data_IF_098964687501
#
_entry.id   IF_098964687501
#
_cell.length_a   1.000
_cell.length_b   1.000
_cell.length_c   1.000
_cell.angle_alpha   90.00
_cell.angle_beta   90.00
_cell.angle_gamma   90.00
#
_symmetry.space_group_name_H-M   'P 1'
#
loop_
_entity.id
_entity.type
_entity.pdbx_description
1 polymer ?
#
# COMPACT_ATOMS: atom_id res chain seq x y z
N UNK A 1 6.05 23.77 -0.55
CA UNK A 1 5.10 23.36 0.92
C UNK A 1 3.91 22.37 0.30
N UNK A 2 3.97 21.17 1.03
CA UNK A 2 3.20 20.26 0.44
C UNK A 2 1.72 20.47 0.34
N UNK A 3 0.97 20.23 -0.03
CA UNK A 3 -0.68 20.76 0.26
C UNK A 3 -1.59 20.04 1.24
N UNK A 4 -1.37 19.18 1.66
CA UNK A 4 -1.64 19.00 2.91
C UNK A 4 -2.89 18.15 2.89
N UNK A 5 -2.93 17.77 1.41
CA UNK A 5 -4.31 17.08 1.14
C UNK A 5 -4.55 15.57 1.51
N UNK A 6 -5.69 15.47 1.98
CA UNK A 6 -5.73 13.23 2.02
C UNK A 6 -6.02 12.74 1.12
N UNK A 7 -5.63 12.07 0.75
CA UNK A 7 -4.93 10.56 -0.33
C UNK A 7 -4.90 9.57 0.20
N UNK A 8 -5.49 8.50 -0.24
CA UNK A 8 -5.37 6.89 -0.30
C UNK A 8 -5.26 6.42 -1.35
N UNK A 9 -3.05 6.61 -1.52
CA UNK A 9 -3.41 5.90 -3.17
C UNK A 9 -3.44 4.45 -2.60
N UNK A 10 -4.06 3.43 -3.58
CA UNK A 10 -3.80 1.96 -3.86
C UNK A 10 -3.01 1.28 -4.92
N UNK A 11 -2.05 0.99 -4.44
CA UNK A 11 -0.90 0.14 -5.53
C UNK A 11 -1.17 -1.02 -5.66
N UNK A 12 -1.20 -2.13 -6.87
CA UNK A 12 -1.34 -2.91 -7.43
C UNK A 12 0.57 -3.66 -7.46
N UNK A 13 1.09 -4.80 -6.59
CA UNK A 13 1.83 -5.29 -7.13
C UNK A 13 1.96 -6.73 -7.17
N UNK A 14 3.08 -7.63 -7.74
CA UNK A 14 2.96 -9.25 -8.05
C UNK A 14 2.64 -9.59 -6.83
N UNK A 15 1.67 -11.03 -7.12
CA UNK A 15 1.35 -11.57 -5.49
C UNK A 15 2.91 -12.14 -4.92
N UNK A 16 2.60 -12.28 -3.67
CA UNK A 16 3.47 -12.84 -2.76
C UNK A 16 4.37 -13.97 -2.77
N UNK A 17 4.00 -14.92 -3.49
CA UNK A 17 4.20 -16.16 -4.07
C UNK A 17 5.51 -15.94 -5.08
N UNK A 18 5.16 -14.75 -6.01
CA UNK A 18 6.01 -15.29 -7.00
C UNK A 18 6.99 -14.14 -6.76
N UNK A 19 7.73 -14.14 -5.87
CA UNK A 19 9.06 -12.91 -5.72
C UNK A 19 9.97 -13.50 -5.50
N UNK A 20 10.07 -14.77 -5.37
CA UNK A 20 11.30 -16.16 -4.89
C UNK A 20 11.55 -16.93 -6.55
N UNK A 21 10.85 -16.07 -7.86
CA UNK A 21 11.34 -16.58 -9.25
C UNK A 21 12.08 -15.39 -9.80
N UNK A 22 12.47 -14.53 -9.20
CA UNK A 22 13.62 -13.05 -10.44
C UNK A 22 12.50 -12.68 -11.44
N UNK A 23 11.29 -12.95 -11.28
CA UNK A 23 10.81 -12.10 -12.22
C UNK A 23 11.28 -10.50 -12.11
N UNK A 24 12.22 -9.97 -13.59
CA UNK A 24 12.33 -8.85 -14.10
C UNK A 24 11.99 -7.75 -13.65
N UNK A 25 10.50 -7.51 -12.67
CA UNK A 25 9.62 -6.56 -12.68
C UNK A 25 9.32 -6.48 -11.44
N UNK A 26 10.16 -7.26 -10.19
CA UNK A 26 9.96 -7.06 -8.90
C UNK A 26 10.07 -5.55 -8.66
N UNK A 27 9.26 -4.40 -9.11
CA UNK A 27 9.51 -2.76 -7.81
C UNK A 27 9.75 -3.24 -6.66
N UNK A 28 10.36 -2.55 -6.23
CA UNK A 28 10.80 -2.26 -4.39
C UNK A 28 9.29 -0.89 -4.22
N UNK A 29 8.60 -1.37 -4.20
CA UNK A 29 6.99 -0.49 -4.36
C UNK A 29 6.98 0.19 -2.85
N UNK A 30 7.60 -0.28 -1.54
CA UNK A 30 7.26 0.38 -0.61
C UNK A 30 8.66 1.53 -0.75
N UNK A 31 9.87 0.97 -1.22
CA UNK A 31 11.01 1.62 -1.68
C UNK A 31 10.97 3.53 -2.12
N UNK A 32 10.14 3.04 -3.11
CA UNK A 32 9.35 4.12 -4.09
C UNK A 32 8.45 4.83 -3.60
N UNK A 33 7.38 4.31 -2.68
CA UNK A 33 6.28 4.83 -1.77
C UNK A 33 6.83 5.69 -1.06
N UNK A 34 7.96 5.17 0.27
CA UNK A 34 8.19 5.93 1.56
C UNK A 34 8.25 7.54 1.46
N UNK A 35 9.00 7.99 0.30
CA UNK A 35 9.59 9.17 0.33
C UNK A 35 8.73 10.09 0.35
N UNK A 36 7.47 9.45 -0.65
CA UNK A 36 6.49 10.42 -1.06
C UNK A 36 4.72 10.29 0.00
N UNK A 37 5.24 8.82 0.58
CA UNK A 37 4.00 8.80 1.22
C UNK A 37 4.18 9.16 3.44
N UNK A 38 3.24 9.70 3.71
CA UNK A 38 3.18 9.66 5.24
C UNK A 38 3.04 8.37 6.26
N UNK A 39 1.97 7.51 5.12
CA UNK A 39 1.87 6.28 5.77
C UNK A 39 2.10 5.29 4.53
N UNK A 40 2.43 4.18 4.77
CA UNK A 40 2.68 2.81 3.64
C UNK A 40 2.41 1.74 4.61
N UNK A 41 1.38 0.78 4.17
CA UNK A 41 2.09 -0.66 4.32
C UNK A 41 1.52 -1.66 3.11
N UNK A 42 2.19 -2.99 3.03
CA UNK A 42 1.41 -3.78 2.64
C UNK A 42 0.69 -4.64 3.07
N UNK A 43 -1.06 -5.15 2.27
CA UNK A 43 -1.72 -6.21 2.44
C UNK A 43 -1.14 -7.48 2.42
N UNK A 44 -1.26 -8.77 3.19
CA UNK A 44 -0.53 -9.52 3.02
C UNK A 44 -1.60 -10.62 2.28
N UNK A 45 -2.90 -10.67 2.79
CA UNK A 45 -3.78 -11.34 2.48
C UNK A 45 -5.23 -10.48 2.39
N UNK A 46 -6.11 -11.47 1.44
CA UNK A 46 -7.26 -11.02 1.59
C UNK A 46 -8.46 -10.93 2.70
N UNK A 47 -8.23 -11.15 3.99
CA UNK A 47 -8.94 -10.85 5.40
C UNK A 47 -8.26 -9.51 5.77
N UNK A 48 -6.86 -8.96 5.86
CA UNK A 48 -6.29 -8.12 6.29
C UNK A 48 -6.94 -6.79 5.58
N UNK A 49 -6.95 -7.01 4.40
CA UNK A 49 -7.56 -5.80 3.09
C UNK A 49 -8.42 -4.99 3.86
N UNK A 50 -9.67 -5.20 4.24
CA UNK A 50 -10.70 -4.09 4.74
C UNK A 50 -9.82 -3.66 6.22
N UNK A 51 -9.59 -4.00 6.72
CA UNK A 51 -8.53 -3.52 8.06
C UNK A 51 -7.48 -2.81 7.57
N UNK A 52 -6.71 -3.02 6.79
CA UNK A 52 -5.31 -1.87 6.21
C UNK A 52 -5.94 -0.63 5.27
N UNK A 53 -7.20 -1.15 4.89
CA UNK A 53 -8.42 0.08 4.14
C UNK A 53 -8.17 0.92 5.01
N UNK A 54 -9.17 0.22 6.25
CA UNK A 54 -9.19 1.77 7.03
C UNK A 54 -8.49 2.16 8.00
N UNK A 55 -7.50 1.77 8.20
CA UNK A 55 -5.96 2.39 8.79
C UNK A 55 -5.97 3.22 7.73
N UNK A 56 -5.69 2.91 6.29
CA UNK A 56 -5.02 4.39 5.77
C UNK A 56 -6.21 4.93 5.40
N UNK A 57 -7.20 4.96 5.51
CA UNK A 57 -8.50 6.35 5.35
C UNK A 57 -8.07 7.04 6.55
N UNK A 58 -8.15 6.71 7.55
CA UNK A 58 -7.68 6.95 9.07
C UNK A 58 -5.98 7.73 9.26
N UNK A 59 -5.27 7.07 8.59
CA UNK A 59 -3.93 7.61 8.60
C UNK A 59 -3.82 8.76 7.34
N UNK A 60 -4.53 8.79 6.01
CA UNK A 60 -4.84 9.93 5.14
C UNK A 60 -5.58 11.28 5.74
N UNK A 61 -6.35 10.58 6.71
CA UNK A 61 -7.49 11.74 7.34
C UNK A 61 -6.75 12.44 8.35
N UNK A 62 -5.82 11.94 9.23
CA UNK A 62 -5.60 12.57 10.42
C UNK A 62 -4.53 14.39 10.12
N UNK A 63 -5.10 14.83 11.40
CA UNK A 63 -4.35 16.30 11.08
C UNK A 63 -2.69 16.45 11.41
N UNK A 64 -2.23 16.95 10.13
CA UNK A 64 -2.15 17.83 8.92
C UNK A 64 -2.54 16.40 7.80
N UNK A 65 -3.61 16.64 7.04
CA UNK A 65 -3.84 15.56 5.81
C UNK A 65 -2.43 15.20 5.46
N UNK A 66 -2.54 13.78 4.84
CA UNK A 66 -1.22 13.20 4.13
C UNK A 66 -1.69 12.29 3.37
N UNK A 67 -0.75 11.72 2.47
CA UNK A 67 -0.37 10.93 1.31
C UNK A 67 -0.44 9.25 2.41
N UNK A 68 -1.37 8.54 2.09
CA UNK A 68 -1.26 7.27 2.79
C UNK A 68 -1.54 5.88 1.29
N UNK A 69 0.09 5.19 1.33
CA UNK A 69 -0.46 4.17 0.46
C UNK A 69 -0.27 2.89 0.79
N UNK A 70 -1.38 2.18 0.19
CA UNK A 70 -1.71 0.52 1.09
C UNK A 70 -1.31 -0.18 -0.36
N UNK A 71 -0.45 -0.25 -0.93
CA UNK A 71 0.44 -1.34 -1.45
C UNK A 71 -0.53 -3.42 -1.41
N UNK A 72 -1.27 -3.67 -2.59
CA UNK A 72 -2.16 -5.03 -2.46
C UNK A 72 -1.08 -5.60 -3.70
N UNK A 73 -0.71 -6.44 -2.90
CA UNK A 73 -0.23 -8.00 -4.01
C UNK A 73 -1.15 -8.51 -4.31
N UNK A 74 -1.16 -9.03 -5.82
CA UNK A 74 -2.50 -9.48 -6.27
C UNK A 74 -3.35 -10.68 -5.77
N UNK A 75 -2.33 -11.29 -4.48
CA UNK A 75 -2.79 -12.79 -4.00
C UNK A 75 -3.94 -12.05 -2.95
N UNK A 76 -4.14 -10.84 -2.73
CA UNK A 76 -4.95 -10.28 -1.63
C UNK A 76 -6.44 -10.22 -2.21
N UNK A 77 -6.56 -10.54 -3.45
CA UNK A 77 -7.80 -11.01 -3.83
C UNK A 77 -8.14 -12.05 -4.05
N UNK A 78 -7.56 -12.86 -3.42
CA UNK A 78 -8.29 -14.70 -3.70
C UNK A 78 -7.62 -15.54 -2.06
N UNK A 79 -6.54 -15.16 -1.49
CA UNK A 79 -6.15 -15.86 -0.58
C UNK A 79 -6.20 -15.52 0.65
N UNK A 80 -7.21 -15.56 1.23
CA UNK A 80 -7.11 -15.90 2.50
C UNK A 80 -6.26 -16.21 4.10
#
# INVERSE_FOLDING_TARGET
RKAQTPVVNIVGDHATYHVEHDAPLTADVEGIAWPVSAWVRTSMDARSVAGDGAEAVAAASAAPGQVATLILPANTAWEA
#
